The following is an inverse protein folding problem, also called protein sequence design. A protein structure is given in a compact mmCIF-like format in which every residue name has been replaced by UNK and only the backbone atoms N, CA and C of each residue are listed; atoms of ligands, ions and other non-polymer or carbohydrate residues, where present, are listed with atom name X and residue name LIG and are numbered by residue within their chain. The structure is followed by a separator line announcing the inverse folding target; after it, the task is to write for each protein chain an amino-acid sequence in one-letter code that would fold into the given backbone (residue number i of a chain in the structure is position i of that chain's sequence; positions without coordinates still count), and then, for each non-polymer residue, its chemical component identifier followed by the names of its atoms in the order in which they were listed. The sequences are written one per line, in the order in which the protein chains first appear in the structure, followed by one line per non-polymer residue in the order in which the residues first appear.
data_IF_534027905109
#
_entry.id   IF_534027905109
#
_cell.length_a   1.000
_cell.length_b   1.000
_cell.length_c   1.000
_cell.angle_alpha   90.00
_cell.angle_beta   90.00
_cell.angle_gamma   90.00
#
_symmetry.space_group_name_H-M   'P 1'
#
loop_
_entity.id
_entity.type
_entity.pdbx_description
1 polymer ?
#
# COMPACT_ATOMS: atom_id res chain seq x y z
N UNK A 1 -12.83 38.58 24.45
CA UNK A 1 -14.09 37.76 23.97
C UNK A 1 -14.99 37.04 22.91
N UNK A 2 -15.17 38.12 21.82
CA UNK A 2 -15.11 37.57 20.96
C UNK A 2 -14.06 37.33 19.72
N UNK A 3 -13.23 38.10 20.14
CA UNK A 3 -12.01 37.21 19.43
C UNK A 3 -10.93 36.34 19.59
N UNK A 4 -11.41 36.01 20.54
CA UNK A 4 -10.90 34.63 21.64
C UNK A 4 -12.14 33.36 21.07
N UNK A 5 -12.97 33.57 20.60
CA UNK A 5 -14.22 32.57 19.76
C UNK A 5 -13.80 32.53 18.30
N UNK A 6 -13.79 33.64 18.16
CA UNK A 6 -13.63 33.90 16.62
C UNK A 6 -11.98 32.86 16.35
N UNK A 7 -10.90 33.53 17.09
CA UNK A 7 -9.73 32.66 16.73
C UNK A 7 -9.66 30.81 16.94
N UNK A 8 -10.39 30.48 17.64
CA UNK A 8 -10.66 28.98 18.43
C UNK A 8 -11.89 28.36 16.90
N UNK A 9 -12.84 28.90 16.53
CA UNK A 9 -13.66 28.75 15.20
C UNK A 9 -12.89 28.44 14.36
N UNK A 10 -11.93 29.31 14.15
CA UNK A 10 -10.69 29.22 12.76
C UNK A 10 -10.15 28.34 12.80
N UNK A 11 -9.64 28.13 14.24
CA UNK A 11 -8.60 26.79 14.62
C UNK A 11 -8.88 25.14 14.28
N UNK A 12 -10.61 25.29 14.56
CA UNK A 12 -10.98 23.67 14.18
C UNK A 12 -11.35 24.17 12.69
N UNK A 13 -11.34 25.18 12.43
CA UNK A 13 -12.01 24.86 10.64
C UNK A 13 -10.42 24.56 9.85
N UNK A 14 -9.66 25.44 10.50
CA UNK A 14 -8.20 24.60 9.75
C UNK A 14 -7.66 23.38 10.05
N UNK A 15 -8.21 22.67 11.16
CA UNK A 15 -8.08 21.22 11.36
C UNK A 15 -8.52 20.27 10.64
N UNK A 16 -9.90 20.61 10.67
CA UNK A 16 -11.00 19.74 10.03
C UNK A 16 -10.60 20.41 8.38
N UNK A 17 -10.22 21.49 7.56
CA UNK A 17 -9.72 21.32 6.34
C UNK A 17 -8.03 20.84 6.18
N UNK A 18 -7.50 20.49 7.15
CA UNK A 18 -6.22 20.25 6.78
C UNK A 18 -6.59 18.52 6.84
N UNK A 19 -7.17 17.63 8.08
CA UNK A 19 -7.67 16.21 7.66
C UNK A 19 -8.50 16.50 6.69
N UNK A 20 -8.97 16.87 5.84
CA UNK A 20 -10.32 16.92 4.38
C UNK A 20 -9.27 16.78 3.29
N UNK A 21 -8.25 17.71 3.59
CA UNK A 21 -7.15 17.89 3.08
C UNK A 21 -6.25 16.69 2.92
N UNK A 22 -5.88 16.00 4.28
CA UNK A 22 -5.30 15.04 3.83
C UNK A 22 -5.64 13.28 2.93
N UNK A 23 -7.52 13.33 3.61
CA UNK A 23 -7.80 12.38 3.25
C UNK A 23 -7.84 12.44 1.46
N UNK A 24 -8.10 13.77 0.93
CA UNK A 24 -8.11 13.92 -0.29
C UNK A 24 -6.56 13.94 -1.07
N UNK A 25 -5.75 13.86 -0.25
CA UNK A 25 -3.91 13.35 -0.61
C UNK A 25 -3.88 12.65 -0.93
N UNK A 26 -4.88 11.34 -0.99
CA UNK A 26 -5.05 10.87 -2.08
C UNK A 26 -5.18 10.78 -3.44
N UNK A 27 -4.38 11.87 -3.87
CA UNK A 27 -4.36 12.48 -5.17
C UNK A 27 -2.90 11.48 -5.74
N UNK A 28 -4.10 10.62 -6.73
CA UNK A 28 -3.00 9.42 -7.57
C UNK A 28 -1.98 10.49 -8.32
N UNK A 29 -0.72 10.30 -7.20
CA UNK A 29 1.05 11.15 -8.08
C UNK A 29 1.33 9.91 -9.15
N UNK A 30 1.03 10.78 -10.01
CA UNK A 30 1.92 10.19 -11.43
C UNK A 30 3.50 10.79 -11.52
N UNK A 31 4.35 9.65 -11.80
CA UNK A 31 5.74 9.83 -11.84
C UNK A 31 6.75 9.76 -13.60
N UNK A 32 7.14 9.83 -14.15
CA UNK A 32 8.04 9.44 -14.99
C UNK A 32 8.58 8.69 -14.91
N UNK A 33 9.16 7.95 -16.17
CA UNK A 33 10.16 6.41 -15.58
C UNK A 33 11.75 6.85 -15.06
N UNK A 34 12.28 8.13 -15.22
CA UNK A 34 13.21 8.25 -14.72
C UNK A 34 13.05 8.79 -13.27
N UNK A 35 12.42 9.78 -12.46
CA UNK A 35 11.76 9.71 -11.25
C UNK A 35 11.42 8.37 -10.56
N UNK A 36 10.74 7.95 -11.16
CA UNK A 36 10.87 6.11 -10.61
C UNK A 36 11.75 5.25 -10.52
N UNK A 37 13.00 5.63 -11.60
CA UNK A 37 13.95 4.90 -11.39
C UNK A 37 15.04 5.36 -10.21
N UNK A 38 15.01 6.71 -9.79
CA UNK A 38 15.60 7.39 -8.75
C UNK A 38 14.99 6.91 -7.50
N UNK A 39 13.48 7.09 -7.54
CA UNK A 39 13.00 6.66 -6.47
C UNK A 39 13.07 5.48 -6.05
N UNK A 40 13.12 3.99 -6.77
CA UNK A 40 13.81 2.83 -6.81
C UNK A 40 15.00 2.51 -6.91
N UNK A 41 15.45 3.29 -6.91
CA UNK A 41 17.57 3.57 -7.06
C UNK A 41 17.83 2.04 -8.13
N UNK A 42 16.51 2.47 -8.87
CA UNK A 42 17.39 1.16 -10.13
C UNK A 42 17.70 1.98 -11.83
N UNK A 43 18.24 1.09 -12.19
CA UNK A 43 18.45 1.71 -13.74
C UNK A 43 16.94 1.89 -14.73
N UNK A 44 16.44 3.68 -15.19
CA UNK A 44 15.36 3.41 -16.36
C UNK A 44 15.35 2.42 -17.51
N UNK A 45 16.12 1.45 -17.65
CA UNK A 45 16.02 0.58 -18.56
C UNK A 45 15.32 -0.55 -17.97
N UNK A 46 15.48 -0.83 -16.42
CA UNK A 46 15.12 -1.91 -15.50
C UNK A 46 13.40 -1.43 -15.66
N UNK A 47 13.17 0.00 -15.25
CA UNK A 47 11.81 -0.01 -15.51
C UNK A 47 10.98 -0.17 -16.72
N UNK A 48 11.50 0.43 -17.82
CA UNK A 48 10.95 -0.27 -19.37
C UNK A 48 11.37 -1.58 -19.54
N UNK A 49 11.18 -1.94 -18.96
CA UNK A 49 11.95 -3.72 -19.37
C UNK A 49 10.68 -4.30 -18.48
N UNK A 50 10.22 -3.65 -17.09
CA UNK A 50 9.05 -4.00 -16.12
C UNK A 50 7.77 -3.29 -16.75
N UNK A 51 7.64 -2.16 -17.23
CA UNK A 51 6.38 -2.20 -18.13
C UNK A 51 6.08 -2.66 -19.17
N UNK A 52 6.91 -2.82 -20.20
CA UNK A 52 7.07 -3.98 -21.22
C UNK A 52 6.31 -5.79 -20.65
N UNK A 53 7.26 -5.68 -19.89
CA UNK A 53 6.58 -7.31 -19.23
C UNK A 53 5.15 -6.80 -17.98
N UNK A 54 4.52 -6.44 -18.48
CA UNK A 54 2.86 -5.94 -17.44
C UNK A 54 3.52 -5.93 -15.93
N UNK A 55 4.76 -5.22 -15.45
CA UNK A 55 4.47 -5.54 -13.83
C UNK A 55 4.59 -4.53 -13.52
N UNK A 56 4.54 -3.23 -14.20
CA UNK A 56 4.09 -1.95 -13.85
C UNK A 56 3.66 -1.21 -14.78
N UNK A 57 2.01 -1.28 -14.04
CA UNK A 57 1.08 -0.61 -15.56
C UNK A 57 1.71 1.28 -15.32
N UNK A 58 1.22 1.74 -16.47
CA UNK A 58 1.83 2.86 -17.05
C UNK A 58 1.18 3.22 -18.32
N UNK A 59 0.35 4.74 -18.40
CA UNK A 59 0.42 5.17 -19.50
C UNK A 59 1.03 6.20 -20.32
N UNK A 60 0.33 5.65 -21.53
CA UNK A 60 1.54 6.52 -22.48
C UNK A 60 0.48 7.23 -23.85
N UNK A 61 -0.58 7.54 -23.25
CA UNK A 61 -1.59 7.96 -24.31
C UNK A 61 -1.39 9.61 -24.30
N UNK A 62 -0.68 10.09 -23.16
CA UNK A 62 -0.36 11.58 -23.62
C UNK A 62 1.19 11.47 -24.52
N UNK A 63 2.19 10.84 -24.81
CA UNK A 63 3.24 10.84 -25.34
C UNK A 63 4.15 10.35 -24.54
N UNK A 64 4.12 10.97 -23.36
CA UNK A 64 4.93 10.49 -21.96
C UNK A 64 4.20 8.77 -21.13
N UNK A 65 5.64 8.11 -20.83
CA UNK A 65 5.21 7.35 -19.95
C UNK A 65 4.83 7.79 -18.58
N UNK A 66 3.78 7.84 -18.39
CA UNK A 66 2.99 8.24 -16.59
C UNK A 66 2.80 6.88 -15.70
N UNK A 67 3.33 6.69 -14.79
CA UNK A 67 3.19 5.69 -13.85
C UNK A 67 2.55 5.81 -12.15
N UNK A 68 1.24 5.55 -12.37
CA UNK A 68 0.47 5.94 -10.91
C UNK A 68 1.42 5.37 -9.83
N UNK A 69 2.04 6.27 -9.09
CA UNK A 69 2.98 6.09 -7.71
C UNK A 69 1.77 4.85 -7.03
N UNK A 70 0.64 5.27 -6.75
CA UNK A 70 -0.43 4.39 -6.19
C UNK A 70 -0.23 2.65 -6.03
N UNK A 71 0.30 2.29 -7.56
CA UNK A 71 0.82 1.04 -7.36
C UNK A 71 2.24 0.23 -6.71
N UNK A 72 2.73 1.35 -6.10
CA UNK A 72 3.61 0.68 -5.45
C UNK A 72 3.63 1.34 -3.67
N UNK A 73 2.94 1.56 -3.70
CA UNK A 73 2.36 1.82 -2.15
C UNK A 73 1.73 0.33 -1.87
N UNK A 74 2.59 -0.31 -1.14
CA UNK A 74 2.05 -1.27 -0.61
C UNK A 74 0.55 -0.90 0.26
N UNK A 75 -0.43 -1.23 0.02
CA UNK A 75 -0.74 -1.56 0.96
C UNK A 75 -0.57 -2.12 1.95
N UNK A 76 -0.46 -1.67 3.23
CA UNK A 76 -0.24 -2.26 4.13
C UNK A 76 -1.34 -3.21 4.24
N UNK A 77 -1.37 -4.31 3.76
CA UNK A 77 -2.16 -5.17 4.05
C UNK A 77 -2.04 -5.92 5.36
N UNK A 78 -3.37 -5.11 6.50
CA UNK A 78 -3.46 -5.94 7.39
C UNK A 78 -2.84 -7.10 7.85
N UNK A 79 -1.81 -7.49 8.53
CA UNK A 79 -1.46 -8.46 8.50
C UNK A 79 -2.05 -10.02 8.44
N UNK A 80 -1.97 -10.48 7.71
CA UNK A 80 -3.18 -11.71 7.65
C UNK A 80 -2.60 -12.33 9.45
N UNK A 81 -3.32 -12.71 10.05
CA UNK A 81 -3.31 -12.85 11.25
C UNK A 81 -2.54 -14.31 11.18
N UNK A 82 -1.49 -14.34 11.20
CA UNK A 82 -0.84 -15.88 11.38
C UNK A 82 -1.63 -16.51 12.46
N UNK A 83 -2.26 -17.48 11.81
CA UNK A 83 -3.34 -18.45 11.70
C UNK A 83 -2.43 -19.11 12.99
N UNK A 84 -2.69 -18.80 14.07
CA UNK A 84 -2.67 -19.37 15.52
C UNK A 84 -2.52 -20.55 15.45
N UNK A 85 -1.11 -21.44 14.80
CA UNK A 85 -1.25 -22.83 14.84
C UNK A 85 -2.03 -23.48 16.56
N UNK A 86 -2.62 -24.41 16.30
CA UNK A 86 -3.28 -25.09 18.04
C UNK A 86 -1.76 -25.34 18.78
N UNK A 87 -2.56 -25.29 19.70
CA UNK A 87 -1.32 -25.80 20.55
C UNK A 87 -0.86 -27.48 20.68
N UNK A 88 -1.37 -28.35 19.78
CA UNK A 88 -1.13 -29.59 19.46
C UNK A 88 -0.38 -29.71 17.44
N UNK A 89 -0.91 -28.54 17.13
CA UNK A 89 -0.07 -28.42 15.69
C UNK A 89 1.50 -27.83 15.83
N UNK A 90 1.20 -27.10 17.11
CA UNK A 90 2.95 -26.79 17.69
C UNK A 90 3.79 -28.02 17.97
N UNK A 91 3.35 -28.60 18.78
CA UNK A 91 4.21 -30.13 19.00
C UNK A 91 4.20 -30.71 18.36
N UNK A 92 3.34 -31.50 17.91
CA UNK A 92 3.16 -32.93 17.10
C UNK A 92 3.57 -32.17 15.18
N UNK A 93 3.59 -31.37 14.78
CA UNK A 93 3.36 -30.85 13.23
C UNK A 93 2.50 -30.70 12.75
N UNK A 94 2.01 -30.50 11.74
CA UNK A 94 0.95 -30.60 10.75
C UNK A 94 0.29 -31.86 10.38
N UNK A 95 1.72 -32.40 9.42
CA UNK A 95 1.50 -33.45 8.82
C UNK A 95 1.10 -34.51 9.92
N UNK A 96 1.72 -34.86 11.37
CA UNK A 96 1.27 -35.86 12.26
C UNK A 96 -0.22 -35.93 12.38
N UNK A 97 -0.35 -34.90 12.83
CA UNK A 97 -2.15 -34.67 12.86
C UNK A 97 -3.26 -35.06 11.75
N UNK A 98 -2.59 -35.30 10.61
CA UNK A 98 -3.22 -35.66 9.37
C UNK A 98 -3.40 -37.07 9.29
N UNK A 99 -2.11 -37.80 9.40
CA UNK A 99 -2.44 -39.20 9.28
C UNK A 99 -2.53 -39.94 10.16
N UNK A 100 -2.89 -39.08 11.56
CA UNK A 100 -4.11 -39.98 12.97
C UNK A 100 -5.06 -39.63 12.44
N UNK A 101 -5.86 -38.75 11.99
CA UNK A 101 -7.34 -38.02 11.58
C UNK A 101 -8.20 -39.59 10.56
N UNK A 102 -6.77 -40.15 9.55
CA UNK A 102 -7.48 -41.02 8.91
C UNK A 102 -7.06 -42.37 9.22
N UNK A 103 -6.67 -42.87 10.25
CA UNK A 103 -6.81 -44.29 11.11
C UNK A 103 -8.06 -44.30 11.82
N UNK A 104 -8.97 -43.58 12.26
CA UNK A 104 -9.51 -44.02 13.86
C UNK A 104 -11.22 -43.75 13.25
N UNK A 105 -11.66 -44.61 12.30
CA UNK A 105 -12.79 -44.89 11.89
C UNK A 105 -12.50 -46.58 12.40
#
# INVERSE_FOLDING_TARGET
MYLEEEVEHLKRRVDELAAEVEKCRRVESWVTVQELAEIMQTSPENIYRRINAGKITADKSTGNWRIPLSQFQKETKPAVPDRMLSAKEKIFGKEFLRENIQKGG
#
